data_IF_808627001115
#
_entry.id   IF_808627001115
#
_cell.length_a   1.000
_cell.length_b   1.000
_cell.length_c   1.000
_cell.angle_alpha   90.00
_cell.angle_beta   90.00
_cell.angle_gamma   90.00
#
_symmetry.space_group_name_H-M   'P 1'
#
loop_
_entity.id
_entity.type
_entity.pdbx_description
1 polymer ?
#
# COMPACT_ATOMS: atom_id res chain seq x y z
N UNK A 1 -24.94 12.39 24.34
CA UNK A 1 -26.23 11.41 24.02
C UNK A 1 -25.97 10.41 22.85
N UNK A 2 -26.63 9.21 23.27
CA UNK A 2 -25.98 8.13 21.75
C UNK A 2 -27.15 7.97 20.88
N UNK A 3 -27.95 8.28 19.91
CA UNK A 3 -29.13 7.55 19.16
C UNK A 3 -29.33 6.01 18.73
N UNK A 4 -30.21 5.28 19.03
CA UNK A 4 -30.26 4.17 18.58
C UNK A 4 -31.50 3.88 17.73
N UNK A 5 -31.27 2.77 17.01
CA UNK A 5 -32.98 1.95 16.25
C UNK A 5 -32.98 3.15 15.25
N UNK A 6 -31.89 3.64 14.65
CA UNK A 6 -31.87 4.65 13.10
C UNK A 6 -31.71 3.45 12.28
N UNK A 7 -32.46 3.23 10.69
CA UNK A 7 -32.22 2.23 10.02
C UNK A 7 -30.94 2.61 8.95
N UNK A 8 -30.38 1.57 9.31
CA UNK A 8 -28.75 1.54 8.47
C UNK A 8 -28.85 1.96 6.77
N UNK A 9 -28.40 2.74 6.22
CA UNK A 9 -28.63 2.89 4.71
C UNK A 9 -27.63 1.70 4.02
N UNK A 10 -28.71 1.29 3.03
CA UNK A 10 -27.92 0.10 2.33
C UNK A 10 -26.45 0.07 1.87
N UNK A 11 -25.71 -0.77 2.32
CA UNK A 11 -24.29 -0.70 1.90
C UNK A 11 -23.98 0.00 0.65
N UNK A 12 -23.13 0.53 0.36
CA UNK A 12 -22.56 0.94 -0.74
C UNK A 12 -21.62 -0.10 -1.27
N UNK A 13 -21.17 -0.41 -2.78
CA UNK A 13 -20.17 -0.97 -3.04
C UNK A 13 -18.91 -0.88 -2.31
N UNK A 14 -18.08 -1.50 -1.92
CA UNK A 14 -17.03 -0.85 -1.47
C UNK A 14 -15.74 -0.29 -2.58
N UNK A 15 -15.11 0.98 -2.09
CA UNK A 15 -14.53 1.61 -2.53
C UNK A 15 -13.58 1.22 -3.65
N UNK A 16 -13.43 1.19 -4.87
CA UNK A 16 -12.23 0.32 -5.55
C UNK A 16 -10.79 0.92 -5.14
N UNK A 17 -9.84 -0.13 -5.09
CA UNK A 17 -8.48 0.36 -4.09
C UNK A 17 -7.91 1.16 -5.57
N UNK A 18 -7.48 2.42 -4.54
CA UNK A 18 -6.72 3.60 -5.15
C UNK A 18 -4.80 3.29 -5.55
N UNK A 19 -4.42 2.02 -4.90
CA UNK A 19 -3.23 1.85 -5.31
C UNK A 19 -3.02 1.22 -5.81
N UNK A 20 -2.17 0.37 -6.77
CA UNK A 20 -2.35 -0.80 -7.36
C UNK A 20 -1.46 -1.99 -6.81
N UNK A 21 -1.46 -2.11 -5.76
CA UNK A 21 -0.80 -3.39 -4.74
C UNK A 21 -0.72 -4.46 -5.13
N UNK A 22 -2.22 -5.17 -5.52
CA UNK A 22 -2.28 -6.15 -5.48
C UNK A 22 -2.06 -6.27 -7.08
N UNK A 23 -1.24 -5.79 -8.17
CA UNK A 23 -0.71 -5.81 -9.30
C UNK A 23 0.72 -5.64 -9.34
N UNK A 24 1.38 -5.37 -8.14
CA UNK A 24 2.60 -5.44 -8.24
C UNK A 24 3.31 -6.78 -7.69
N UNK A 25 4.29 -7.14 -8.83
CA UNK A 25 5.51 -8.40 -8.72
C UNK A 25 6.41 -8.09 -7.85
N UNK A 26 7.35 -9.13 -7.51
CA UNK A 26 8.21 -8.26 -6.61
C UNK A 26 9.53 -7.52 -7.64
N UNK A 27 10.04 -6.35 -7.20
CA UNK A 27 11.09 -6.02 -7.95
C UNK A 27 10.18 -4.61 -8.80
N UNK A 28 9.00 -4.63 -8.57
CA UNK A 28 8.11 -3.87 -8.96
C UNK A 28 7.92 -2.54 -8.66
N UNK A 29 7.82 -1.26 -9.07
CA UNK A 29 7.10 -0.44 -8.33
C UNK A 29 6.52 0.82 -8.89
N UNK A 30 5.79 1.41 -7.85
CA UNK A 30 4.79 3.03 -8.60
C UNK A 30 5.15 4.18 -7.66
N UNK A 31 5.30 5.10 -8.36
CA UNK A 31 5.26 6.51 -8.31
C UNK A 31 3.77 7.66 -7.51
N UNK A 32 3.79 8.26 -6.64
CA UNK A 32 3.02 8.73 -6.37
C UNK A 32 3.97 9.92 -6.54
N UNK A 33 3.43 10.79 -7.40
CA UNK A 33 3.56 12.59 -7.25
C UNK A 33 2.39 13.03 -6.12
N UNK A 34 3.60 13.95 -5.13
CA UNK A 34 3.01 15.12 -4.24
C UNK A 34 3.88 15.22 -3.01
N UNK A 35 4.31 16.69 -2.26
CA UNK A 35 4.92 16.44 -1.45
C UNK A 35 4.36 16.44 0.02
N UNK A 36 4.96 15.98 0.79
CA UNK A 36 5.24 16.23 2.30
C UNK A 36 4.35 14.68 3.06
N UNK A 37 5.04 14.78 4.41
CA UNK A 37 4.61 13.61 5.26
C UNK A 37 3.15 12.69 5.40
N UNK A 38 2.42 13.67 4.74
CA UNK A 38 0.84 13.11 5.04
C UNK A 38 0.61 11.92 3.41
N UNK A 39 1.26 12.11 2.40
CA UNK A 39 1.36 11.05 1.78
C UNK A 39 2.48 9.92 1.75
N UNK A 40 3.27 10.36 2.26
CA UNK A 40 4.38 8.94 2.45
C UNK A 40 3.67 8.22 4.18
N UNK A 41 2.87 8.71 4.86
CA UNK A 41 2.06 7.91 5.82
C UNK A 41 0.38 7.57 5.42
N UNK A 42 0.00 8.08 4.09
CA UNK A 42 -0.92 7.59 3.68
C UNK A 42 -0.82 6.40 3.05
N UNK A 43 0.68 6.41 2.00
CA UNK A 43 0.72 5.34 1.47
C UNK A 43 1.72 3.63 1.97
N UNK A 44 2.17 4.73 3.24
CA UNK A 44 2.67 3.11 4.26
C UNK A 44 1.51 2.80 5.04
N UNK A 45 0.48 3.42 5.55
CA UNK A 45 -1.13 2.91 5.80
C UNK A 45 -1.58 1.59 4.58
N UNK A 46 -1.54 1.94 3.42
CA UNK A 46 -2.34 1.43 2.62
C UNK A 46 -1.42 -0.20 2.23
N UNK A 47 0.03 0.70 2.37
CA UNK A 47 1.07 -0.84 1.94
C UNK A 47 0.77 -1.94 2.94
N UNK A 48 0.84 -1.71 4.41
CA UNK A 48 0.87 -2.39 5.42
C UNK A 48 -0.33 -2.95 5.87
N UNK A 49 -1.33 -1.98 5.70
CA UNK A 49 -3.20 -2.74 5.09
C UNK A 49 -3.19 -3.90 4.21
N UNK A 50 -2.28 -3.86 2.81
CA UNK A 50 -2.50 -4.62 1.81
C UNK A 50 -1.48 -6.06 2.28
N UNK A 51 -0.34 -5.68 2.87
CA UNK A 51 0.55 -6.68 3.79
C UNK A 51 -0.35 -7.80 4.68
N UNK A 52 -1.07 -6.93 5.65
CA UNK A 52 -1.56 -7.36 6.77
C UNK A 52 -2.97 -8.47 6.19
N UNK A 53 -3.47 -7.63 5.14
CA UNK A 53 -4.84 -8.49 4.57
C UNK A 53 -4.68 -9.60 3.25
N UNK A 54 -3.77 -9.25 2.28
CA UNK A 54 -3.68 -9.55 1.36
C UNK A 54 -2.00 -10.35 1.08
N UNK A 55 -1.38 -9.87 1.28
CA UNK A 55 -0.10 -10.42 1.55
C UNK A 55 1.32 -9.66 0.69
N UNK A 56 2.41 -10.02 0.71
CA UNK A 56 3.01 -9.24 -0.20
C UNK A 56 4.09 -8.47 0.73
N UNK A 57 5.46 -8.20 0.59
CA UNK A 57 6.34 -6.84 1.70
C UNK A 57 6.32 -5.86 0.73
N UNK A 58 6.62 -4.88 1.04
CA UNK A 58 6.18 -3.66 0.22
C UNK A 58 7.51 -2.67 1.43
N UNK A 59 8.17 -1.43 0.84
CA UNK A 59 8.92 -0.99 0.87
C UNK A 59 8.14 0.58 0.73
N UNK A 60 8.07 1.62 1.11
CA UNK A 60 7.10 2.89 1.02
C UNK A 60 8.41 4.48 1.09
N UNK A 61 9.11 4.97 0.58
CA UNK A 61 9.87 6.12 1.11
C UNK A 61 9.86 7.50 -0.01
N UNK A 62 10.10 8.50 0.84
CA UNK A 62 9.77 9.58 -0.18
C UNK A 62 10.75 9.70 -0.77
N UNK A 63 10.74 9.98 -2.03
CA UNK A 63 11.74 10.30 -3.24
C UNK A 63 11.70 11.76 -3.68
N UNK A 64 12.29 12.33 -5.09
CA UNK A 64 11.71 13.59 -5.45
C UNK A 64 10.59 13.92 -6.01
N UNK A 65 9.94 14.70 -5.57
CA UNK A 65 8.82 15.24 -5.98
C UNK A 65 7.44 14.41 -5.71
N UNK A 66 7.80 13.17 -4.74
CA UNK A 66 6.53 12.10 -4.34
C UNK A 66 6.86 11.10 -3.25
N UNK A 67 6.31 10.14 -3.09
CA UNK A 67 6.46 8.49 -2.83
C UNK A 67 6.21 7.93 -3.75
N UNK A 68 7.82 6.72 -3.24
CA UNK A 68 7.89 5.37 -3.99
C UNK A 68 6.98 4.44 -3.48
N UNK A 69 6.51 3.18 -3.33
CA UNK A 69 6.59 2.20 -3.11
C UNK A 69 7.04 1.03 -3.94
N UNK A 70 7.38 -0.22 -3.64
CA UNK A 70 8.23 -1.12 -4.00
C UNK A 70 7.89 -2.50 -3.46
N UNK A 71 7.60 -3.41 -4.27
CA UNK A 71 6.88 -4.96 -4.12
C UNK A 71 8.54 -5.41 -3.70
N UNK A 72 9.11 -5.87 -2.46
CA UNK A 72 9.76 -6.19 -1.96
C UNK A 72 9.87 -8.19 -2.10
N UNK A 73 10.74 -8.95 -2.16
CA UNK A 73 10.88 -10.09 -1.45
C UNK A 73 10.55 -10.43 -0.18
N UNK A 74 10.37 -11.28 0.74
CA UNK A 74 10.21 -11.51 1.86
C UNK A 74 12.05 -11.77 2.57
N UNK A 75 12.29 -11.31 3.72
CA UNK A 75 13.73 -11.59 4.25
C UNK A 75 13.90 -12.81 4.11
N UNK A 76 13.50 -13.67 3.88
CA UNK A 76 13.72 -15.14 4.51
C UNK A 76 14.08 -15.74 2.88
N UNK A 77 13.86 -14.83 1.51
CA UNK A 77 14.16 -14.88 0.21
C UNK A 77 15.56 -15.16 -0.46
N UNK A 78 16.34 -14.52 0.32
CA UNK A 78 17.39 -13.92 0.00
C UNK A 78 18.62 -15.30 -0.29
N UNK A 79 18.17 -16.11 -1.66
CA UNK A 79 18.82 -17.49 -2.37
C UNK A 79 19.29 -16.79 -3.48
N UNK A 80 20.28 -15.83 -4.04
CA UNK A 80 20.82 -16.04 -5.35
C UNK A 80 20.46 -14.85 -5.90
N UNK A 81 21.10 -13.56 -6.75
CA UNK A 81 21.68 -13.93 -8.01
C UNK A 81 22.49 -11.93 -7.85
N UNK A 82 23.58 -11.99 -7.09
CA UNK A 82 24.79 -11.28 -8.11
C UNK A 82 25.06 -12.06 -9.14
N UNK A 83 25.17 -11.83 -10.09
CA UNK A 83 26.03 -12.08 -11.54
C UNK A 83 26.59 -10.87 -12.00
N UNK A 84 27.43 -10.76 -11.95
CA UNK A 84 28.37 -9.77 -12.43
C UNK A 84 28.50 -9.84 -14.52
#
# INVERSE_FOLDING_TARGET
MIEKGLPIPRAARGRRPRYPFAKLEIGDSFFVAGKGAALLKELSNCANYHRRHHGGNFVVRSVDGGVRAWRVAPKDATGSSESA
#
